data_IF_062688442866
#
_entry.id   IF_062688442866
#
_cell.length_a   1.000
_cell.length_b   1.000
_cell.length_c   1.000
_cell.angle_alpha   90.00
_cell.angle_beta   90.00
_cell.angle_gamma   90.00
#
_symmetry.space_group_name_H-M   'P 1'
#
loop_
_entity.id
_entity.type
_entity.pdbx_description
1 polymer ?
#
# COMPACT_ATOMS: atom_id res chain seq x y z
N UNK A 1 -30.26 32.14 9.64
CA UNK A 1 -30.61 31.50 8.68
C UNK A 1 -29.11 31.07 8.09
N UNK A 2 -28.08 31.45 8.89
CA UNK A 2 -26.58 30.98 8.56
C UNK A 2 -25.95 30.15 8.91
N UNK A 3 -26.31 29.39 10.29
CA UNK A 3 -25.72 28.14 11.34
C UNK A 3 -26.18 26.73 10.40
N UNK A 4 -27.26 27.15 9.58
CA UNK A 4 -27.53 25.89 8.76
C UNK A 4 -26.47 25.43 8.15
N UNK A 5 -25.85 26.36 6.82
CA UNK A 5 -25.27 26.77 5.66
C UNK A 5 -23.59 25.92 6.25
N UNK A 6 -23.12 26.51 7.18
CA UNK A 6 -21.84 26.76 7.89
C UNK A 6 -21.74 25.00 8.94
N UNK A 7 -22.76 24.33 9.39
CA UNK A 7 -22.87 23.16 9.88
C UNK A 7 -22.94 21.83 8.47
N UNK A 8 -23.66 22.49 7.33
CA UNK A 8 -23.19 21.80 6.13
C UNK A 8 -21.99 21.44 5.51
N UNK A 9 -20.77 22.27 5.43
CA UNK A 9 -19.88 23.10 4.94
C UNK A 9 -18.72 21.91 6.55
N UNK A 10 -19.07 21.82 7.15
CA UNK A 10 -18.27 21.13 8.21
C UNK A 10 -18.21 19.82 8.23
N UNK A 11 -19.37 19.29 8.08
CA UNK A 11 -20.13 17.88 7.91
C UNK A 11 -18.83 17.43 6.00
N UNK A 12 -19.65 18.05 5.06
CA UNK A 12 -18.97 17.66 4.03
C UNK A 12 -17.30 17.62 4.11
N UNK A 13 -16.70 18.43 4.77
CA UNK A 13 -15.23 18.61 4.74
C UNK A 13 -14.59 17.20 5.53
N UNK A 14 -15.56 17.22 6.59
CA UNK A 14 -14.93 16.10 7.63
C UNK A 14 -15.46 14.70 6.95
N UNK A 15 -16.41 14.29 5.80
CA UNK A 15 -16.85 13.42 5.78
C UNK A 15 -16.00 12.85 4.18
N UNK A 16 -15.28 14.04 3.93
CA UNK A 16 -14.47 14.04 2.67
C UNK A 16 -12.91 13.64 3.34
N UNK A 17 -12.74 13.70 4.11
CA UNK A 17 -11.10 13.44 4.86
C UNK A 17 -11.20 11.80 5.03
N UNK A 18 -12.28 11.57 5.91
CA UNK A 18 -12.64 10.12 6.30
C UNK A 18 -12.72 8.97 5.30
N UNK A 19 -13.60 9.56 4.16
CA UNK A 19 -13.84 9.07 2.95
C UNK A 19 -11.97 8.62 2.29
N UNK A 20 -11.64 9.56 2.49
CA UNK A 20 -10.35 9.81 1.66
C UNK A 20 -9.12 9.06 2.56
N UNK A 21 -8.90 8.51 3.66
CA UNK A 21 -8.17 7.86 4.54
C UNK A 21 -9.08 6.59 4.82
N UNK A 22 -10.01 6.27 4.53
CA UNK A 22 -10.53 4.76 4.48
C UNK A 22 -10.05 4.17 3.20
N UNK A 23 -9.83 4.74 1.95
CA UNK A 23 -9.42 4.18 1.07
C UNK A 23 -8.02 3.73 0.88
N UNK A 24 -7.47 3.95 1.93
CA UNK A 24 -5.62 3.97 1.38
C UNK A 24 -4.90 2.16 1.70
N UNK A 25 -4.92 1.46 0.71
CA UNK A 25 -4.35 -0.04 1.01
C UNK A 25 -2.72 0.41 1.74
N UNK A 26 -3.07 -0.48 2.96
CA UNK A 26 -1.61 -0.44 3.92
C UNK A 26 -0.76 -2.06 3.21
N UNK A 27 0.24 -1.70 3.16
CA UNK A 27 1.42 -2.87 2.75
C UNK A 27 2.81 -2.93 3.39
N UNK A 28 3.18 -4.15 4.05
CA UNK A 28 4.82 -4.10 4.36
C UNK A 28 5.35 -3.69 3.14
N UNK A 29 6.43 -2.56 4.11
CA UNK A 29 7.41 -2.40 3.49
C UNK A 29 8.80 -2.74 4.06
N UNK A 30 8.67 -3.46 4.64
CA UNK A 30 9.86 -4.54 5.15
C UNK A 30 10.65 -5.66 4.29
N UNK A 31 11.86 -5.25 4.30
CA UNK A 31 12.46 -6.31 3.36
C UNK A 31 12.64 -7.61 4.24
N UNK A 32 12.58 -7.88 5.42
CA UNK A 32 13.01 -8.95 6.20
C UNK A 32 11.37 -9.65 7.05
N UNK A 33 11.75 -10.86 6.48
CA UNK A 33 10.48 -11.89 6.56
C UNK A 33 9.98 -12.10 7.59
N UNK A 34 10.51 -11.73 8.55
CA UNK A 34 9.66 -11.89 10.18
C UNK A 34 9.41 -10.09 10.60
N UNK A 35 9.95 -8.97 10.00
CA UNK A 35 9.69 -8.05 10.53
C UNK A 35 8.58 -7.60 9.69
N UNK A 36 7.44 -7.03 10.21
CA UNK A 36 6.32 -6.02 9.15
C UNK A 36 6.74 -4.67 9.69
N UNK A 37 6.92 -3.88 8.47
CA UNK A 37 6.17 -2.36 8.52
C UNK A 37 5.34 -1.90 7.54
N UNK A 38 4.47 -1.64 8.33
CA UNK A 38 3.05 -1.49 7.11
C UNK A 38 3.67 0.03 6.92
N UNK A 39 3.22 0.00 5.99
CA UNK A 39 3.13 1.65 5.42
C UNK A 39 2.03 1.78 4.36
N UNK A 40 1.14 3.11 4.58
CA UNK A 40 0.31 3.83 3.53
C UNK A 40 0.76 3.95 2.43
N UNK A 41 -0.31 3.01 1.13
CA UNK A 41 0.52 3.41 -0.21
C UNK A 41 0.00 4.54 -0.62
N UNK A 42 0.22 5.41 -1.42
CA UNK A 42 -0.28 6.74 -2.46
C UNK A 42 -1.55 6.08 -2.93
N UNK A 43 -2.39 7.08 -3.45
CA UNK A 43 -3.83 6.98 -3.87
C UNK A 43 -3.63 6.46 -5.23
N UNK A 44 -2.61 6.77 -6.05
CA UNK A 44 -2.47 5.85 -6.87
C UNK A 44 -1.92 4.33 -6.89
N UNK A 45 -1.33 3.92 -6.15
CA UNK A 45 -0.95 2.45 -5.86
C UNK A 45 -1.85 1.64 -5.19
N UNK A 46 -2.13 1.09 -5.84
CA UNK A 46 -3.41 0.43 -5.24
C UNK A 46 -2.83 -1.25 -5.24
N UNK A 47 -1.96 -1.62 -4.87
CA UNK A 47 -1.08 -2.92 -4.84
C UNK A 47 -0.29 -3.10 -4.21
N UNK A 48 -0.40 -4.40 -3.49
CA UNK A 48 1.24 -4.17 -2.54
C UNK A 48 1.84 -5.48 -3.60
N UNK A 49 2.91 -5.34 -3.30
CA UNK A 49 4.19 -6.16 -4.50
C UNK A 49 5.30 -6.28 -3.34
N UNK A 50 5.21 -8.11 -3.53
CA UNK A 50 6.80 -8.44 -3.24
C UNK A 50 7.88 -9.46 -4.41
N UNK A 51 8.70 -8.82 -4.23
CA UNK A 51 9.79 -9.37 -5.23
C UNK A 51 10.63 -10.42 -4.30
N UNK A 52 10.83 -11.33 -5.30
CA UNK A 52 12.02 -12.28 -4.55
C UNK A 52 13.05 -12.78 -5.24
N UNK A 53 14.43 -12.82 -5.14
CA UNK A 53 15.36 -12.85 -5.63
C UNK A 53 16.83 -13.08 -5.19
N UNK A 54 17.32 -13.97 -5.57
CA UNK A 54 18.53 -14.70 -5.04
C UNK A 54 19.88 -13.74 -5.16
N UNK A 55 20.60 -12.98 -4.36
CA UNK A 55 21.92 -12.77 -4.37
C UNK A 55 23.05 -13.29 -4.00
N UNK A 56 24.43 -13.20 -4.43
CA UNK A 56 25.43 -14.22 -4.50
C UNK A 56 25.26 -13.95 -2.29
N UNK A 57 25.75 -12.78 -2.57
CA UNK A 57 25.96 -12.36 -0.90
C UNK A 57 25.00 -12.35 0.40
N UNK A 58 24.21 -12.53 0.35
CA UNK A 58 23.03 -13.08 0.85
C UNK A 58 21.96 -13.51 0.97
N UNK A 59 22.07 -14.62 -0.48
CA UNK A 59 20.97 -15.15 -0.64
C UNK A 59 19.68 -14.88 -1.24
N UNK A 60 18.75 -15.81 -1.25
CA UNK A 60 17.26 -15.44 -1.26
C UNK A 60 16.86 -14.40 -0.38
N UNK A 61 16.56 -12.89 -0.97
CA UNK A 61 15.95 -11.33 -0.82
C UNK A 61 14.74 -11.58 -0.96
N UNK A 62 14.48 -10.62 -0.37
CA UNK A 62 12.94 -9.99 -0.87
C UNK A 62 12.61 -8.30 -0.71
N UNK A 63 12.05 -7.98 -1.70
CA UNK A 63 11.93 -6.34 -1.81
C UNK A 63 10.52 -6.10 -1.62
N UNK A 64 9.68 -5.63 -0.53
CA UNK A 64 8.07 -5.43 -0.55
C UNK A 64 7.72 -3.93 -0.50
N UNK A 65 6.49 -3.53 -0.63
CA UNK A 65 6.06 -2.23 -0.65
C UNK A 65 4.54 -2.03 -1.43
N UNK A 66 4.46 -0.61 -1.88
CA UNK A 66 3.17 -0.33 -3.20
C UNK A 66 3.73 -0.22 -4.25
N UNK A 67 2.74 -0.44 -5.07
CA UNK A 67 3.00 -0.49 -6.58
C UNK A 67 1.28 -0.15 -7.48
N UNK A 68 1.72 0.60 -8.44
CA UNK A 68 0.46 1.01 -9.52
C UNK A 68 0.41 -0.32 -10.40
N UNK A 69 1.09 -0.97 -10.99
CA UNK A 69 1.06 -2.30 -11.91
C UNK A 69 1.95 -3.10 -10.92
N UNK A 70 1.40 -4.33 -11.64
CA UNK A 70 1.89 -5.34 -11.14
C UNK A 70 2.94 -5.97 -11.92
N UNK A 71 4.76 -5.75 -11.85
CA UNK A 71 5.66 -6.28 -12.69
C UNK A 71 5.56 -7.51 -12.66
N UNK A 72 5.94 -7.86 -14.14
CA UNK A 72 5.79 -9.59 -14.26
C UNK A 72 7.17 -10.36 -13.35
N UNK A 73 6.53 -12.19 -13.43
CA UNK A 73 7.96 -12.62 -13.32
C UNK A 73 8.96 -12.59 -14.21
N UNK A 74 9.88 -13.04 -13.51
CA UNK A 74 11.26 -13.41 -14.97
C UNK A 74 11.82 -14.34 -13.99
N UNK A 75 12.73 -15.10 -14.56
CA UNK A 75 13.17 -16.36 -14.26
C UNK A 75 14.22 -16.11 -12.95
N UNK A 76 14.60 -14.98 -12.66
CA UNK A 76 15.93 -14.71 -11.56
C UNK A 76 15.09 -13.82 -10.73
N UNK A 77 13.69 -13.60 -10.83
CA UNK A 77 12.72 -13.02 -9.85
C UNK A 77 11.42 -13.52 -10.25
N UNK A 78 10.90 -13.54 -8.38
CA UNK A 78 9.51 -14.36 -8.49
C UNK A 78 8.72 -13.02 -7.86
N UNK A 79 7.60 -12.35 -8.78
CA UNK A 79 7.03 -11.39 -8.17
C UNK A 79 5.59 -11.79 -7.81
N UNK A 80 5.47 -11.29 -6.67
CA UNK A 80 3.66 -11.89 -6.01
C UNK A 80 3.28 -10.44 -5.68
N UNK A 81 1.73 -9.91 -6.06
CA UNK A 81 1.23 -8.85 -6.09
C UNK A 81 -0.37 -9.16 -5.47
N UNK A 82 -0.98 -8.28 -4.63
CA UNK A 82 -2.52 -8.17 -4.37
C UNK A 82 -2.88 -6.52 -3.63
N UNK A 83 -4.50 -6.74 -3.71
CA UNK A 83 -4.89 -5.85 -3.35
C UNK A 83 -5.62 -5.62 -1.98
N UNK A 84 -5.66 -6.07 -1.12
CA UNK A 84 -5.66 -6.28 0.22
C UNK A 84 -4.76 -5.52 1.30
N UNK A 85 -5.10 -5.16 2.73
CA UNK A 85 -4.49 -4.76 3.22
C UNK A 85 -3.41 -5.96 3.94
N UNK A 86 -2.23 -5.55 3.74
CA UNK A 86 -1.44 -6.28 4.38
C UNK A 86 -1.18 -7.64 4.37
N UNK A 87 -1.30 -8.07 2.87
CA UNK A 87 -1.60 -9.44 2.24
C UNK A 87 -0.27 -10.32 2.02
N UNK A 88 0.71 -8.99 1.73
CA UNK A 88 2.17 -9.84 1.66
C UNK A 88 2.97 -8.58 2.46
#
# INVERSE_FOLDING_TARGET
>A
MKTLLLTLVVVTIVCLDLGNTANTLMCDNSNVPSIRTPTRCLKNQKLCYKITFFTPEFGWTQKKGCIHHCPESTPDKKVECCATNNCI
#
